data_IF_057280128505
#
_entry.id   IF_057280128505
#
_cell.length_a   1.000
_cell.length_b   1.000
_cell.length_c   1.000
_cell.angle_alpha   90.00
_cell.angle_beta   90.00
_cell.angle_gamma   90.00
#
_symmetry.space_group_name_H-M   'P 1'
#
loop_
_entity.id
_entity.type
_entity.pdbx_description
1 polymer ?
#
# COMPACT_ATOMS: atom_id res chain seq x y z
N UNK A 1 -31.60 34.46 -39.08
CA UNK A 1 -30.45 33.60 -40.05
C UNK A 1 -28.89 34.35 -39.56
N UNK A 2 -28.20 33.33 -39.31
CA UNK A 2 -26.81 33.61 -39.22
C UNK A 2 -26.02 32.26 -38.43
N UNK A 3 -25.94 31.25 -39.54
CA UNK A 3 -25.49 30.12 -39.17
C UNK A 3 -23.57 30.06 -38.47
N UNK A 4 -23.67 28.95 -37.20
CA UNK A 4 -22.07 28.89 -36.77
C UNK A 4 -22.27 27.20 -36.74
N UNK A 5 -21.02 27.16 -37.10
CA UNK A 5 -20.92 25.91 -37.65
C UNK A 5 -20.57 24.67 -36.25
N UNK A 6 -21.37 23.47 -37.08
CA UNK A 6 -20.71 22.31 -35.96
C UNK A 6 -19.37 22.00 -35.44
N UNK A 7 -18.52 22.11 -35.29
CA UNK A 7 -17.34 21.62 -35.02
C UNK A 7 -17.83 19.69 -34.31
N UNK A 8 -17.51 19.28 -35.24
CA UNK A 8 -17.45 17.50 -34.88
C UNK A 8 -15.89 17.62 -34.25
N UNK A 9 -15.82 17.20 -33.03
CA UNK A 9 -14.66 16.81 -32.16
C UNK A 9 -15.02 15.44 -32.64
N UNK A 10 -14.33 15.10 -33.44
CA UNK A 10 -13.70 13.65 -33.54
C UNK A 10 -12.41 13.41 -32.59
N UNK A 11 -13.23 12.72 -31.49
CA UNK A 11 -12.69 12.32 -30.68
C UNK A 11 -12.28 10.99 -30.66
N UNK A 12 -10.79 10.98 -32.16
CA UNK A 12 -10.37 9.65 -32.21
C UNK A 12 -9.20 9.77 -30.97
N UNK A 13 -9.40 9.15 -29.77
CA UNK A 13 -8.71 8.78 -28.84
C UNK A 13 -7.71 7.61 -29.35
N UNK A 14 -7.05 7.86 -29.82
CA UNK A 14 -6.05 6.76 -30.42
C UNK A 14 -5.28 6.35 -29.24
N UNK A 15 -6.25 4.90 -28.90
CA UNK A 15 -5.90 4.11 -27.63
C UNK A 15 -4.50 3.84 -28.18
N UNK A 16 -3.51 4.06 -27.01
CA UNK A 16 -2.36 3.87 -27.28
C UNK A 16 -1.99 2.44 -27.44
N UNK A 17 -1.60 1.93 -28.64
CA UNK A 17 -1.58 0.54 -28.56
C UNK A 17 -0.01 -0.23 -27.35
N UNK A 18 -0.71 -0.29 -26.35
CA UNK A 18 0.54 -0.82 -25.31
C UNK A 18 1.29 -2.40 -25.84
N UNK A 19 2.44 -1.98 -25.93
CA UNK A 19 3.44 -3.30 -26.35
C UNK A 19 2.92 -4.48 -25.91
N UNK A 20 2.90 -5.42 -27.40
CA UNK A 20 2.48 -7.04 -27.60
C UNK A 20 3.42 -7.76 -25.90
N UNK A 21 3.10 -7.64 -25.37
CA UNK A 21 3.75 -9.23 -24.40
C UNK A 21 3.19 -9.31 -22.69
N UNK A 22 3.11 -7.88 -22.21
CA UNK A 22 2.50 -8.38 -21.00
C UNK A 22 0.69 -8.02 -20.81
N UNK A 23 0.10 -9.28 -20.43
CA UNK A 23 -1.40 -9.05 -20.13
C UNK A 23 -1.44 -8.44 -18.57
N UNK A 24 -1.92 -7.75 -18.76
CA UNK A 24 -2.05 -6.77 -17.63
C UNK A 24 -3.15 -7.09 -16.30
N UNK A 25 -4.07 -8.00 -16.98
CA UNK A 25 -4.72 -9.09 -16.29
C UNK A 25 -4.35 -9.85 -15.41
N UNK A 26 -3.46 -10.34 -16.01
CA UNK A 26 -2.77 -11.96 -15.41
C UNK A 26 -1.39 -11.09 -14.73
N UNK A 27 -0.73 -10.14 -14.71
CA UNK A 27 0.40 -9.36 -13.57
C UNK A 27 -0.75 -9.10 -12.34
N UNK A 28 -1.69 -8.57 -12.92
CA UNK A 28 -2.28 -7.54 -11.34
C UNK A 28 -2.83 -9.15 -10.68
N UNK A 29 -3.18 -9.94 -11.19
CA UNK A 29 -3.67 -11.15 -10.16
C UNK A 29 -2.57 -11.93 -9.54
N UNK A 30 -1.08 -11.88 -10.77
CA UNK A 30 -0.25 -12.35 -9.53
C UNK A 30 0.25 -11.67 -8.71
N UNK A 31 0.07 -9.97 -9.06
CA UNK A 31 0.36 -9.29 -7.63
C UNK A 31 -0.43 -9.15 -6.80
N UNK A 32 -1.33 -9.27 -6.82
CA UNK A 32 -2.56 -9.37 -5.84
C UNK A 32 -2.18 -10.92 -4.92
N UNK A 33 -1.93 -12.15 -5.69
CA UNK A 33 -1.65 -13.21 -4.88
C UNK A 33 -0.30 -13.04 -4.34
N UNK A 34 0.75 -12.25 -4.45
CA UNK A 34 1.83 -12.26 -4.04
C UNK A 34 3.13 -13.03 -4.76
N UNK A 35 2.84 -14.04 -5.61
CA UNK A 35 3.36 -14.26 -6.96
C UNK A 35 4.01 -14.14 -7.68
N UNK A 36 5.70 -14.98 -8.10
CA UNK A 36 6.41 -13.79 -9.04
C UNK A 36 5.67 -13.59 -10.21
N UNK A 37 5.80 -12.32 -11.07
CA UNK A 37 5.33 -11.37 -12.23
C UNK A 37 6.69 -10.82 -12.79
N UNK A 38 6.51 -10.91 -13.91
CA UNK A 38 7.56 -9.78 -14.52
C UNK A 38 6.68 -7.86 -14.58
N UNK A 39 7.12 -7.41 -14.48
CA UNK A 39 7.06 -6.18 -14.58
C UNK A 39 6.90 -5.46 -15.66
N UNK A 40 6.22 -3.98 -15.75
CA UNK A 40 5.81 -3.99 -17.50
C UNK A 40 7.58 -3.01 -18.12
N UNK A 41 8.43 -3.37 -17.13
CA UNK A 41 9.59 -3.22 -18.16
C UNK A 41 10.66 -4.38 -18.26
N UNK A 42 9.82 -5.56 -18.26
CA UNK A 42 10.62 -6.87 -18.41
C UNK A 42 11.35 -7.26 -17.25
N UNK A 43 11.49 -6.92 -16.18
CA UNK A 43 12.03 -6.88 -15.41
C UNK A 43 11.12 -7.81 -14.49
N UNK A 44 11.95 -9.46 -13.93
CA UNK A 44 10.94 -10.35 -13.09
C UNK A 44 10.98 -9.78 -11.40
N UNK A 45 9.77 -9.50 -11.00
CA UNK A 45 9.62 -9.52 -9.52
C UNK A 45 9.06 -10.58 -8.89
N UNK A 46 10.28 -11.12 -7.52
CA UNK A 46 10.05 -12.42 -7.19
C UNK A 46 8.96 -12.68 -5.98
N UNK A 47 8.10 -13.54 -6.28
CA UNK A 47 7.59 -14.07 -5.01
C UNK A 47 7.32 -13.36 -3.82
N UNK A 48 6.18 -12.75 -3.00
CA UNK A 48 6.65 -12.59 -1.59
C UNK A 48 6.76 -13.90 -0.68
N UNK A 49 7.85 -13.20 -0.08
CA UNK A 49 8.10 -14.64 1.20
C UNK A 49 7.23 -14.54 2.51
N UNK A 50 6.68 -15.66 2.80
CA UNK A 50 5.88 -15.29 4.46
C UNK A 50 7.08 -15.40 5.28
N UNK A 51 6.17 -14.34 5.73
CA UNK A 51 7.51 -14.39 7.24
C UNK A 51 8.06 -15.25 7.91
N UNK A 52 9.38 -15.69 8.31
CA UNK A 52 10.14 -16.47 9.36
C UNK A 52 9.44 -16.41 10.67
N UNK A 53 9.42 -17.64 11.48
CA UNK A 53 9.02 -17.66 12.76
C UNK A 53 9.32 -17.04 13.52
N UNK A 54 10.82 -16.65 13.18
CA UNK A 54 11.97 -16.16 14.18
C UNK A 54 12.23 -14.63 13.91
N UNK A 55 11.72 -14.32 13.06
CA UNK A 55 11.44 -12.69 12.35
C UNK A 55 11.58 -11.98 13.48
N UNK A 56 12.53 -11.17 14.05
CA UNK A 56 12.40 -10.25 14.91
C UNK A 56 12.87 -8.75 14.56
N UNK A 57 11.84 -8.13 14.23
CA UNK A 57 12.19 -6.55 13.42
C UNK A 57 12.94 -5.82 14.55
N UNK A 58 14.19 -5.12 14.07
CA UNK A 58 14.99 -4.32 15.18
C UNK A 58 14.67 -2.61 15.09
N UNK A 59 13.87 -2.36 14.94
CA UNK A 59 13.01 -1.33 14.98
C UNK A 59 12.51 -0.95 16.62
N UNK A 60 12.74 0.60 16.82
CA UNK A 60 12.61 0.91 18.54
C UNK A 60 11.08 0.34 18.27
N UNK A 61 10.13 0.61 17.82
CA UNK A 61 8.57 0.81 17.88
C UNK A 61 8.76 -0.97 18.77
N UNK A 62 8.22 -1.22 20.18
CA UNK A 62 8.42 -2.56 20.75
C UNK A 62 6.89 -3.20 20.21
N UNK A 63 5.90 -2.93 19.60
CA UNK A 63 4.41 -3.37 19.04
C UNK A 63 5.53 -4.30 17.93
N UNK A 64 6.41 -4.44 17.37
CA UNK A 64 6.59 -5.67 16.16
C UNK A 64 7.12 -6.70 16.95
N UNK A 65 7.58 -6.78 18.38
CA UNK A 65 7.89 -7.34 18.99
C UNK A 65 6.98 -8.22 19.56
N UNK A 66 6.05 -7.87 19.90
CA UNK A 66 5.05 -8.46 20.41
C UNK A 66 4.24 -9.36 19.29
N UNK A 67 4.59 -8.99 18.03
CA UNK A 67 3.79 -9.82 16.76
C UNK A 67 4.84 -11.55 17.04
N UNK A 68 4.00 -12.42 17.23
CA UNK A 68 4.65 -13.86 17.72
C UNK A 68 4.52 -14.62 15.78
N UNK A 69 5.58 -14.87 15.39
CA UNK A 69 5.81 -15.53 13.91
C UNK A 69 4.56 -15.98 13.42
N UNK A 70 4.02 -16.61 14.13
CA UNK A 70 2.45 -17.49 13.66
C UNK A 70 1.41 -16.54 13.37
N UNK A 71 1.29 -15.29 14.20
CA UNK A 71 0.67 -14.14 13.85
C UNK A 71 0.78 -13.26 12.53
N UNK A 72 2.30 -13.41 12.41
CA UNK A 72 2.92 -12.71 11.17
C UNK A 72 2.00 -13.57 9.80
N UNK A 73 2.46 -14.75 10.14
CA UNK A 73 2.39 -15.37 8.95
C UNK A 73 0.72 -15.67 8.64
N UNK A 74 -0.13 -15.56 9.80
CA UNK A 74 -1.40 -15.17 9.60
C UNK A 74 -2.06 -14.45 8.63
N UNK A 75 -1.55 -13.13 9.22
CA UNK A 75 -1.77 -11.83 8.78
C UNK A 75 -1.18 -11.90 7.08
N UNK A 76 0.22 -12.39 6.63
CA UNK A 76 0.06 -12.58 5.79
C UNK A 76 -0.60 -13.77 4.28
N UNK A 77 -1.29 -14.82 5.07
CA UNK A 77 -2.01 -15.74 4.17
C UNK A 77 -3.64 -15.06 3.73
N UNK A 78 -3.79 -14.23 5.34
CA UNK A 78 -4.70 -14.06 4.72
C UNK A 78 -5.09 -12.38 3.90
N UNK A 79 -3.97 -11.65 3.78
CA UNK A 79 -3.92 -10.86 2.79
C UNK A 79 -3.86 -11.02 1.43
N UNK A 80 -2.98 -12.22 1.28
CA UNK A 80 -2.57 -12.73 -0.20
C UNK A 80 -3.23 -13.35 -0.91
N UNK A 81 -4.19 -14.11 0.32
CA UNK A 81 -5.96 -14.73 -0.14
C UNK A 81 -7.03 -13.94 -0.55
N UNK A 82 -6.73 -12.58 -0.13
CA UNK A 82 -7.59 -11.61 -0.42
C UNK A 82 -7.46 -11.11 -1.78
N UNK A 83 -8.74 -10.67 -2.23
CA UNK A 83 -9.24 -10.36 -3.42
C UNK A 83 -8.63 -8.80 -3.51
N UNK A 84 -8.18 -8.03 -4.56
CA UNK A 84 -7.90 -6.65 -4.37
C UNK A 84 -8.34 -5.39 -3.23
N UNK A 85 -9.62 -5.52 -2.97
CA UNK A 85 -10.42 -4.63 -2.68
C UNK A 85 -10.10 -4.48 -1.24
N UNK A 86 -10.42 -6.07 -0.74
CA UNK A 86 -10.28 -6.95 0.84
C UNK A 86 -8.64 -6.55 1.11
N UNK A 87 -7.77 -6.55 0.12
CA UNK A 87 -6.41 -6.21 0.80
C UNK A 87 -6.34 -4.33 0.75
N UNK A 88 -6.79 -3.51 0.31
CA UNK A 88 -7.26 -2.42 0.39
C UNK A 88 -7.83 -2.10 1.41
N UNK A 89 -9.12 -2.90 1.42
CA UNK A 89 -9.78 -2.26 3.19
C UNK A 89 -8.84 -2.87 4.21
N UNK A 90 -8.27 -3.82 4.43
CA UNK A 90 -7.34 -4.31 5.38
C UNK A 90 -5.99 -3.01 5.46
N UNK A 91 -5.38 -2.63 4.22
CA UNK A 91 -4.48 -1.58 4.33
C UNK A 91 -5.34 -0.68 5.46
N UNK A 92 -6.47 -0.08 5.20
CA UNK A 92 -7.19 1.13 5.73
C UNK A 92 -7.16 0.97 6.97
N UNK A 93 -8.01 -0.45 7.20
CA UNK A 93 -8.22 -0.74 8.36
C UNK A 93 -7.06 -0.51 10.18
N UNK A 94 -5.75 -0.53 8.92
CA UNK A 94 -4.20 -0.60 10.09
C UNK A 94 -3.54 0.52 9.52
N UNK A 95 -4.00 1.35 9.06
CA UNK A 95 -4.00 2.64 8.83
C UNK A 95 -4.46 3.61 9.47
N UNK A 96 -3.54 4.48 10.61
CA UNK A 96 -3.99 5.33 12.02
C UNK A 96 -3.86 7.38 11.33
N UNK A 97 -4.95 7.80 11.64
CA UNK A 97 -3.87 9.39 11.69
C UNK A 97 -3.58 9.69 13.45
N UNK A 98 -3.07 10.54 13.58
CA UNK A 98 -2.20 11.01 14.59
C UNK A 98 -1.38 12.54 15.02
N UNK A 99 -1.45 12.79 15.47
CA UNK A 99 -1.29 14.48 15.43
C UNK A 99 0.00 14.61 15.31
N UNK A 100 0.78 15.91 14.87
CA UNK A 100 2.20 15.82 14.29
C UNK A 100 2.83 16.65 15.50
N UNK A 101 3.86 15.90 16.12
CA UNK A 101 4.63 15.86 17.24
C UNK A 101 5.74 16.21 17.26
N UNK A 102 6.16 16.67 15.88
CA UNK A 102 8.07 17.34 15.60
C UNK A 102 7.45 17.74 14.16
N UNK A 103 8.15 19.39 14.07
CA UNK A 103 8.02 19.37 12.56
C UNK A 103 8.93 19.69 12.26
N UNK A 104 9.42 20.01 10.98
CA UNK A 104 10.91 19.78 10.98
C UNK A 104 11.52 20.67 10.30
N UNK A 105 10.25 22.15 10.00
CA UNK A 105 10.59 23.50 9.62
C UNK A 105 10.13 24.39 10.10
N UNK A 106 10.71 24.21 12.11
CA UNK A 106 10.75 24.96 13.05
C UNK A 106 9.01 25.16 13.79
N UNK A 107 8.99 26.33 14.08
CA UNK A 107 7.22 26.47 15.05
C UNK A 107 6.68 27.55 13.91
N UNK A 108 5.65 27.27 13.50
CA UNK A 108 4.68 27.92 13.00
C UNK A 108 4.30 28.44 14.09
N UNK A 109 3.62 29.59 13.76
CA UNK A 109 2.78 30.40 14.66
C UNK A 109 1.26 30.01 14.21
N UNK A 110 0.57 29.69 13.40
CA UNK A 110 -0.30 29.18 13.12
C UNK A 110 -0.25 27.61 12.87
N UNK A 111 -0.84 26.35 13.51
CA UNK A 111 -0.46 24.78 13.01
C UNK A 111 -0.93 24.85 11.21
N UNK A 112 -2.03 25.28 11.41
CA UNK A 112 -2.47 24.86 9.44
C UNK A 112 -1.26 25.54 8.49
N UNK A 113 -0.69 26.50 8.45
CA UNK A 113 0.30 26.94 8.10
C UNK A 113 1.16 25.63 7.24
N UNK A 114 1.44 24.86 8.46
CA UNK A 114 2.42 23.32 8.18
C UNK A 114 1.54 22.49 6.61
N UNK A 115 2.25 22.44 5.73
CA UNK A 115 2.35 20.90 4.67
C UNK A 115 1.51 19.99 5.38
N UNK A 116 1.99 19.35 6.51
CA UNK A 116 1.83 18.29 7.60
C UNK A 116 0.93 18.79 8.26
N UNK A 117 -0.08 17.79 8.19
CA UNK A 117 -1.53 17.93 9.67
C UNK A 117 -1.58 17.24 9.75
N UNK A 118 -1.24 15.90 9.72
CA UNK A 118 -1.42 14.99 10.82
C UNK A 118 -0.03 13.55 10.41
N UNK A 119 0.48 12.77 11.14
CA UNK A 119 1.11 11.83 11.53
C UNK A 119 0.43 10.01 10.51
N UNK A 120 0.88 9.57 10.16
CA UNK A 120 0.29 8.50 9.85
C UNK A 120 1.25 7.40 10.47
N UNK A 121 0.30 6.18 11.61
CA UNK A 121 0.48 4.84 12.13
C UNK A 121 0.18 3.86 11.80
N UNK A 122 0.74 3.10 11.65
CA UNK A 122 0.29 1.43 11.29
C UNK A 122 0.21 0.23 12.71
N UNK A 123 -0.82 -0.05 12.63
CA UNK A 123 -1.13 -0.79 14.23
C UNK A 123 -1.62 -2.19 13.12
N UNK A 124 -0.98 -3.13 14.44
CA UNK A 124 -1.33 -4.70 13.74
C UNK A 124 -1.92 -5.28 14.92
N UNK A 125 -3.32 -6.47 14.83
CA UNK A 125 -3.26 -7.53 16.05
C UNK A 125 -1.84 -8.14 16.45
N UNK A 126 -1.63 -8.50 17.95
CA UNK A 126 -0.87 -9.12 18.22
C UNK A 126 -1.30 -10.53 19.05
N UNK A 127 -2.53 -10.97 19.01
CA UNK A 127 -3.14 -12.27 18.46
C UNK A 127 -3.84 -12.53 20.02
N UNK A 128 -3.82 -11.56 21.10
CA UNK A 128 -4.30 -11.20 22.03
C UNK A 128 -5.52 -10.57 22.30
N UNK A 129 -5.70 -10.08 20.99
CA UNK A 129 -7.37 -9.40 21.05
C UNK A 129 -7.02 -7.81 21.22
N UNK A 130 -5.40 -7.58 21.42
CA UNK A 130 -5.40 -6.30 21.50
C UNK A 130 -4.27 -5.68 20.14
N UNK A 131 -4.56 -4.46 19.39
CA UNK A 131 -3.28 -3.99 18.72
C UNK A 131 -2.81 -3.22 19.04
N UNK A 132 -1.42 -3.54 17.98
CA UNK A 132 -0.25 -3.00 18.40
C UNK A 132 0.55 -1.90 17.37
N UNK A 133 1.54 -0.90 17.67
CA UNK A 133 1.65 -0.02 17.03
C UNK A 133 3.35 -0.71 16.25
N UNK A 134 3.19 -0.51 15.14
CA UNK A 134 4.25 -1.23 14.09
C UNK A 134 5.00 -0.37 13.33
N UNK A 135 6.25 -0.72 12.89
CA UNK A 135 7.18 0.09 12.35
C UNK A 135 6.65 0.19 10.67
N UNK A 136 6.41 1.10 9.67
CA UNK A 136 6.05 0.58 8.03
C UNK A 136 6.90 0.07 7.29
N UNK A 137 8.36 -0.34 7.38
CA UNK A 137 8.69 -0.77 6.98
C UNK A 137 9.58 -1.81 7.88
N UNK A 138 9.40 -3.48 7.89
CA UNK A 138 9.99 -4.34 8.96
C UNK A 138 11.32 -4.30 8.12
N UNK A 139 12.18 -4.08 8.94
CA UNK A 139 14.20 -4.17 8.49
C UNK A 139 14.22 -5.58 8.31
#
# INVERSE_FOLDING_TARGET
>A
MKNRMNIENDSNTKKQKYGTGINFKVQQKLKVSGKEYVSRKGKSVPARKQPGLEMVCKCYNDGCKKIKGEEKKKLFNNFYSSDLNAQGSFCMSHIHLGEVKRRRNGKYTDPRESRRQSTIYYTLPDGSGSTVKVCKKPS
#
